data_IF_624427286834
#
_entry.id   IF_624427286834
#
_cell.length_a   1.000
_cell.length_b   1.000
_cell.length_c   1.000
_cell.angle_alpha   90.00
_cell.angle_beta   90.00
_cell.angle_gamma   90.00
#
_symmetry.space_group_name_H-M   'P 1'
#
loop_
_entity.id
_entity.type
_entity.pdbx_description
1 polymer ?
#
# COMPACT_ATOMS: atom_id res chain seq x y z
N UNK A 1 19.09 -11.42 -27.85
CA UNK A 1 19.06 -12.44 -26.50
C UNK A 1 18.05 -13.22 -26.18
N UNK A 2 18.52 -14.23 -25.66
CA UNK A 2 18.18 -15.67 -25.56
C UNK A 2 16.95 -15.27 -24.15
N UNK A 3 16.09 -16.02 -24.37
CA UNK A 3 15.14 -15.96 -22.99
C UNK A 3 15.73 -15.46 -21.56
N UNK A 4 17.03 -17.09 -21.54
CA UNK A 4 17.57 -17.46 -20.13
C UNK A 4 18.33 -16.01 -19.87
N UNK A 5 19.01 -15.56 -20.96
CA UNK A 5 20.30 -14.50 -20.80
C UNK A 5 19.11 -13.07 -20.15
N UNK A 6 18.04 -12.87 -20.75
CA UNK A 6 16.91 -11.98 -20.35
C UNK A 6 16.71 -11.79 -19.04
N UNK A 7 16.43 -13.43 -18.58
CA UNK A 7 15.89 -13.52 -16.83
C UNK A 7 17.37 -13.22 -16.12
N UNK A 8 18.22 -13.77 -16.39
CA UNK A 8 19.64 -13.17 -15.35
C UNK A 8 19.67 -12.03 -15.49
N UNK A 9 19.56 -11.22 -16.64
CA UNK A 9 19.56 -9.74 -16.30
C UNK A 9 18.66 -9.02 -15.94
N UNK A 10 17.62 -9.30 -15.49
CA UNK A 10 16.37 -9.00 -14.83
C UNK A 10 16.76 -9.38 -13.44
N UNK A 11 17.36 -10.74 -13.20
CA UNK A 11 17.32 -10.86 -11.46
C UNK A 11 19.11 -10.17 -11.45
N UNK A 12 19.66 -9.92 -11.83
CA UNK A 12 20.48 -8.91 -11.21
C UNK A 12 20.40 -7.48 -11.37
N UNK A 13 19.77 -7.11 -12.10
CA UNK A 13 18.83 -5.45 -11.70
C UNK A 13 18.36 -5.79 -10.58
N UNK A 14 17.09 -6.93 -10.00
CA UNK A 14 16.52 -6.96 -9.12
C UNK A 14 17.37 -7.02 -7.70
N UNK A 15 18.65 -7.68 -7.60
CA UNK A 15 19.62 -7.98 -7.04
C UNK A 15 19.77 -6.62 -6.39
N UNK A 16 20.42 -6.07 -7.39
CA UNK A 16 21.07 -4.42 -7.30
C UNK A 16 19.92 -3.08 -6.95
N UNK A 17 19.10 -3.58 -6.62
CA UNK A 17 17.72 -2.76 -6.30
C UNK A 17 17.63 -1.49 -7.71
N UNK A 18 18.15 -1.90 -8.72
CA UNK A 18 18.08 -1.11 -9.82
C UNK A 18 16.77 -0.53 -10.25
N UNK A 19 16.44 0.99 -10.48
CA UNK A 19 14.85 1.04 -10.55
C UNK A 19 14.76 1.24 -12.09
N UNK A 20 15.51 0.65 -13.01
CA UNK A 20 15.22 1.07 -15.22
C UNK A 20 13.63 1.29 -15.39
N UNK A 21 13.61 2.20 -15.91
CA UNK A 21 12.42 2.35 -16.60
C UNK A 21 11.91 1.23 -17.36
N UNK A 22 12.68 0.31 -18.40
CA UNK A 22 11.92 -0.98 -18.97
C UNK A 22 11.98 -1.88 -18.18
N UNK A 23 13.22 -2.29 -16.68
CA UNK A 23 12.89 -2.92 -16.01
C UNK A 23 11.23 -3.31 -15.18
N UNK A 24 10.76 -1.88 -14.88
CA UNK A 24 9.38 -1.61 -14.22
C UNK A 24 7.76 -1.99 -15.64
N UNK A 25 8.39 -0.98 -16.92
CA UNK A 25 7.79 -1.25 -17.92
C UNK A 25 7.28 -2.94 -18.09
N UNK A 26 8.68 -3.73 -17.45
CA UNK A 26 8.58 -5.26 -17.84
C UNK A 26 7.58 -6.19 -16.50
N UNK A 27 7.85 -5.39 -15.48
CA UNK A 27 7.24 -6.05 -14.56
C UNK A 27 5.99 -5.79 -14.53
N UNK A 28 5.15 -4.12 -14.74
CA UNK A 28 4.26 -4.12 -15.20
C UNK A 28 3.10 -5.07 -16.11
N UNK A 29 4.38 -5.53 -17.33
CA UNK A 29 3.51 -6.32 -17.95
C UNK A 29 3.52 -7.77 -17.67
N UNK A 30 4.36 -8.04 -17.35
CA UNK A 30 4.29 -9.83 -16.43
C UNK A 30 3.45 -9.76 -15.43
N UNK A 31 3.02 -8.47 -14.45
CA UNK A 31 1.95 -8.24 -13.56
C UNK A 31 0.45 -8.77 -14.42
N UNK A 32 0.61 -7.66 -15.02
CA UNK A 32 -0.49 -7.16 -15.57
C UNK A 32 -1.00 -9.03 -16.53
N UNK A 33 -0.46 -9.38 -17.25
CA UNK A 33 -0.97 -10.88 -17.52
C UNK A 33 -0.98 -12.01 -16.66
N UNK A 34 0.01 -11.93 -15.94
CA UNK A 34 -0.23 -12.84 -14.68
C UNK A 34 -1.77 -13.00 -13.88
N UNK A 35 -2.11 -11.78 -13.65
CA UNK A 35 -3.31 -11.66 -13.08
C UNK A 35 -4.47 -11.39 -14.19
N UNK A 36 -4.40 -11.06 -14.96
CA UNK A 36 -5.84 -11.42 -15.75
C UNK A 36 -5.38 -13.12 -16.80
N UNK A 37 -4.91 -13.83 -16.61
CA UNK A 37 -4.55 -14.98 -16.71
C UNK A 37 -5.14 -16.21 -15.58
N UNK A 38 -4.90 -15.31 -14.35
CA UNK A 38 -5.22 -15.97 -12.93
C UNK A 38 -4.19 -16.91 -12.25
N UNK A 39 -2.64 -16.65 -12.40
CA UNK A 39 -1.62 -17.26 -12.50
C UNK A 39 -1.05 -16.78 -11.10
N UNK A 40 -1.06 -15.28 -11.08
CA UNK A 40 -1.05 -14.37 -9.83
C UNK A 40 -2.18 -14.22 -9.18
N UNK A 41 -2.03 -13.86 -8.02
CA UNK A 41 -2.96 -13.24 -7.02
C UNK A 41 -2.66 -12.18 -6.33
N UNK A 42 -2.77 -11.68 -6.02
CA UNK A 42 -2.54 -10.57 -4.88
C UNK A 42 -2.68 -11.45 -3.29
N UNK A 43 -1.42 -11.43 -2.32
CA UNK A 43 -1.74 -11.73 -1.41
C UNK A 43 -1.90 -11.06 0.05
N UNK A 44 -3.31 -11.51 0.52
CA UNK A 44 -3.70 -10.18 1.47
C UNK A 44 -3.81 -11.10 2.94
N UNK A 45 -3.96 -10.37 3.95
CA UNK A 45 -3.96 -10.81 5.21
C UNK A 45 -5.55 -11.42 5.51
N UNK A 46 -6.00 -12.35 6.14
CA UNK A 46 -7.53 -12.71 6.49
C UNK A 46 -8.49 -11.42 6.55
N UNK A 47 -7.80 -10.45 7.69
CA UNK A 47 -8.36 -9.72 8.11
C UNK A 47 -8.80 -8.48 7.29
N UNK A 48 -8.23 -8.44 5.89
CA UNK A 48 -8.16 -7.13 5.25
C UNK A 48 -9.65 -6.91 4.57
N UNK A 49 -9.99 -8.42 3.69
CA UNK A 49 -11.19 -8.26 3.22
C UNK A 49 -12.51 -8.09 4.24
N UNK A 50 -13.04 -8.76 5.10
CA UNK A 50 -13.84 -8.57 6.17
C UNK A 50 -13.85 -7.26 6.41
N UNK A 51 -12.27 -6.68 7.22
CA UNK A 51 -12.78 -4.93 7.40
C UNK A 51 -12.97 -4.18 6.45
N UNK A 52 -12.63 -4.50 5.74
CA UNK A 52 -13.16 -3.48 3.88
C UNK A 52 -14.44 -3.44 3.86
N UNK A 53 -15.25 -4.68 3.76
CA UNK A 53 -16.35 -4.99 4.10
C UNK A 53 -17.11 -4.43 5.35
N UNK A 54 -16.55 -4.11 6.10
CA UNK A 54 -17.53 -3.35 7.49
C UNK A 54 -16.94 -2.10 7.59
N UNK A 55 -16.03 -1.06 7.30
CA UNK A 55 -15.53 0.02 6.88
C UNK A 55 -16.53 0.29 6.08
N UNK A 56 -16.81 -0.15 4.65
CA UNK A 56 -17.53 0.90 3.82
C UNK A 56 -19.12 0.41 4.33
N UNK A 57 -19.59 -0.62 4.79
CA UNK A 57 -20.72 -0.60 5.40
C UNK A 57 -21.07 0.45 6.40
N UNK A 58 -20.23 1.05 7.17
CA UNK A 58 -19.83 2.61 8.64
C UNK A 58 -19.40 3.46 7.94
N UNK A 59 -19.49 3.36 6.52
CA UNK A 59 -19.54 4.78 5.87
C UNK A 59 -18.08 5.37 5.46
N UNK A 60 -16.63 4.28 6.42
CA UNK A 60 -15.56 4.90 6.42
C UNK A 60 -15.19 4.48 4.93
N UNK A 61 -14.22 5.55 4.37
CA UNK A 61 -13.98 5.75 3.31
C UNK A 61 -12.40 5.19 3.21
N UNK A 62 -12.11 4.52 2.56
CA UNK A 62 -10.98 3.56 2.34
C UNK A 62 -9.92 3.99 1.06
N UNK A 63 -9.20 4.35 1.80
CA UNK A 63 -8.11 5.42 0.90
C UNK A 63 -6.42 4.16 0.46
N UNK A 64 -5.59 4.05 -0.47
CA UNK A 64 -4.75 3.67 -0.67
C UNK A 64 -3.33 4.67 -1.06
N UNK A 65 -2.67 4.64 -0.11
CA UNK A 65 -1.39 5.42 -0.71
C UNK A 65 0.07 4.45 -0.53
N UNK A 66 0.70 4.45 -1.92
CA UNK A 66 1.65 3.60 -1.80
C UNK A 66 2.86 3.94 -3.01
N UNK A 67 4.17 4.02 -2.95
CA UNK A 67 5.17 4.40 -3.64
C UNK A 67 5.04 3.37 -5.62
N UNK A 68 4.04 2.28 -5.37
CA UNK A 68 3.56 1.49 -6.35
C UNK A 68 2.47 2.60 -7.57
N UNK A 69 3.02 2.55 -8.56
CA UNK A 69 1.81 3.31 -9.55
C UNK A 69 0.52 3.27 -8.82
N UNK A 70 -0.48 4.20 -9.06
CA UNK A 70 -2.14 3.85 -9.35
C UNK A 70 -2.46 2.70 -9.92
N UNK A 71 -1.90 2.73 -11.11
CA UNK A 71 -2.50 1.60 -11.96
C UNK A 71 -2.11 0.23 -11.72
N UNK A 72 -0.68 0.03 -10.87
CA UNK A 72 -0.27 -1.04 -10.02
C UNK A 72 -0.77 -1.70 -8.53
N UNK A 73 -1.21 -0.27 -8.16
CA UNK A 73 -2.55 -0.55 -6.90
C UNK A 73 -3.57 -1.38 -7.31
N UNK A 74 -4.51 -0.69 -8.54
CA UNK A 74 -5.96 -1.11 -9.19
C UNK A 74 -5.53 -2.65 -9.32
N UNK A 75 -4.65 -3.08 -10.03
CA UNK A 75 -4.47 -3.96 -10.84
C UNK A 75 -4.24 -5.21 -9.13
N UNK A 76 -3.32 -4.29 -8.50
CA UNK A 76 -3.23 -5.57 -7.37
C UNK A 76 -4.82 -5.53 -6.65
N UNK A 77 -5.03 -4.71 -5.91
CA UNK A 77 -6.81 -4.71 -5.58
C UNK A 77 -7.85 -5.58 -6.46
N UNK A 78 -7.89 -5.65 -7.38
CA UNK A 78 -8.81 -6.19 -8.74
C UNK A 78 -8.61 -7.56 -8.62
N UNK A 79 -7.04 -8.33 -8.17
CA UNK A 79 -6.82 -9.27 -8.52
C UNK A 79 -6.15 -10.45 -7.05
N UNK A 80 -6.87 -9.74 -5.83
CA UNK A 80 -6.33 -10.61 -4.20
C UNK A 80 -6.90 -12.05 -4.54
N UNK A 81 -6.31 -12.31 -3.64
CA UNK A 81 -6.61 -13.74 -2.42
C UNK A 81 -8.25 -13.91 -2.20
N UNK A 82 -8.78 -13.09 -1.41
CA UNK A 82 -9.87 -13.18 -1.06
C UNK A 82 -10.81 -13.12 -1.46
N UNK A 83 -11.90 -12.78 -1.09
CA UNK A 83 -13.07 -12.90 -1.29
C UNK A 83 -13.91 -11.66 -0.22
N UNK A 84 -14.75 -10.91 -1.79
CA UNK A 84 -14.40 -10.92 -3.25
C UNK A 84 -13.15 -10.47 -3.68
N UNK A 85 -12.40 -11.47 -4.72
CA UNK A 85 -11.44 -11.34 -5.32
C UNK A 85 -10.76 -9.68 -5.46
N UNK A 86 -12.02 -9.14 -5.92
CA UNK A 86 -11.82 -7.47 -6.34
C UNK A 86 -12.47 -6.57 -5.22
N UNK A 87 -11.35 -6.32 -4.54
CA UNK A 87 -11.78 -4.80 -3.53
C UNK A 87 -11.32 -3.55 -4.54
N UNK A 88 -11.74 -3.76 -5.15
CA UNK A 88 -11.73 -2.38 -6.07
C UNK A 88 -12.69 -1.31 -5.64
N UNK A 89 -13.70 -1.81 -5.38
CA UNK A 89 -15.03 -0.88 -5.47
C UNK A 89 -15.36 -0.52 -3.67
N UNK A 90 -14.31 -1.21 -3.16
CA UNK A 90 -14.54 -0.66 -1.67
C UNK A 90 -13.84 0.13 -1.41
N UNK A 91 -12.34 0.66 -2.75
CA UNK A 91 -11.50 1.45 -2.54
C UNK A 91 -11.94 2.73 -2.98
N UNK A 92 -12.27 4.40 -1.91
CA UNK A 92 -12.52 5.20 -2.70
C UNK A 92 -11.49 6.03 -3.45
N UNK A 93 -10.38 6.19 -3.02
CA UNK A 93 -9.33 6.56 -4.05
C UNK A 93 -7.87 5.97 -3.92
N UNK A 94 -6.91 6.66 -4.56
CA UNK A 94 -5.26 6.26 -4.91
C UNK A 94 -4.53 6.87 -4.90
N UNK A 95 -3.58 7.33 -4.15
CA UNK A 95 -2.22 8.48 -4.08
C UNK A 95 -0.84 7.05 -4.32
N UNK A 96 -0.48 7.75 -4.95
CA UNK A 96 1.20 7.46 -5.79
C UNK A 96 2.15 8.74 -5.40
N UNK A 97 3.30 8.28 -5.21
CA UNK A 97 4.65 9.04 -5.28
C UNK A 97 4.15 10.44 -6.20
N UNK A 98 4.14 10.12 -7.29
CA UNK A 98 3.82 11.48 -8.43
C UNK A 98 2.51 12.01 -7.92
N UNK A 99 1.05 11.57 -7.68
CA UNK A 99 0.38 12.48 -6.97
C UNK A 99 0.63 13.15 -5.65
N UNK A 100 0.43 12.67 -5.08
CA UNK A 100 0.97 12.68 -3.38
C UNK A 100 2.00 13.42 -3.44
N UNK A 101 3.37 12.84 -3.29
CA UNK A 101 4.73 12.81 -3.37
C UNK A 101 5.22 11.90 -2.03
N UNK A 102 6.17 12.01 -2.08
CA UNK A 102 7.10 11.08 -0.85
C UNK A 102 6.21 10.58 1.03
N UNK A 103 6.10 9.51 0.80
CA UNK A 103 5.71 8.59 2.28
C UNK A 103 6.17 9.36 3.49
N UNK A 104 7.49 9.74 3.25
CA UNK A 104 7.83 10.06 4.57
C UNK A 104 7.91 11.83 4.24
N UNK A 105 6.99 12.29 4.13
CA UNK A 105 7.11 13.58 3.33
C UNK A 105 5.25 14.39 4.84
N UNK A 106 5.32 14.91 5.54
CA UNK A 106 4.38 15.50 6.20
C UNK A 106 2.90 16.29 5.07
N UNK A 107 3.54 16.92 4.00
CA UNK A 107 3.12 17.75 2.73
C UNK A 107 2.23 16.54 1.69
N UNK A 108 2.77 15.75 1.71
CA UNK A 108 2.13 14.51 1.15
C UNK A 108 0.69 13.71 2.08
N UNK A 109 0.85 13.86 3.10
CA UNK A 109 -0.16 13.58 3.44
C UNK A 109 -1.57 14.93 3.99
N UNK A 110 -0.94 16.11 3.85
CA UNK A 110 -1.72 17.19 3.92
C UNK A 110 -2.23 17.66 2.71
N UNK A 111 -1.56 17.11 1.42
CA UNK A 111 -2.10 17.28 0.39
C UNK A 111 -2.82 16.12 -0.09
N UNK A 112 -3.15 14.99 0.80
CA UNK A 112 -4.26 14.01 0.41
C UNK A 112 -5.71 14.13 1.11
N UNK A 113 -4.97 14.86 2.15
CA UNK A 113 -6.50 15.62 3.19
C UNK A 113 -7.04 16.57 2.44
N UNK A 114 -6.21 17.20 1.49
CA UNK A 114 -6.66 18.61 1.25
C UNK A 114 -8.00 18.12 -0.36
N UNK A 115 -7.40 17.06 -0.73
CA UNK A 115 -8.31 16.49 -1.94
C UNK A 115 -9.67 16.13 -1.06
N UNK A 116 -10.10 15.82 0.12
CA UNK A 116 -11.26 15.24 0.41
C UNK A 116 -11.27 15.94 2.04
N UNK A 117 -11.55 17.54 1.45
CA UNK A 117 -11.30 18.36 2.67
C UNK A 117 -13.03 18.48 3.56
N UNK A 118 -14.10 17.66 3.08
CA UNK A 118 -15.21 16.75 4.08
C UNK A 118 -14.92 16.41 5.08
N UNK A 119 -13.59 15.69 5.49
CA UNK A 119 -13.01 14.71 6.72
C UNK A 119 -11.66 15.91 7.24
N UNK A 120 -11.65 16.61 8.13
CA UNK A 120 -10.63 16.96 8.85
C UNK A 120 -9.34 16.06 9.25
N UNK A 121 -8.39 16.59 8.87
CA UNK A 121 -7.10 15.56 9.33
C UNK A 121 -7.02 14.51 10.51
N UNK A 122 -7.51 15.11 11.95
CA UNK A 122 -7.97 14.32 12.89
C UNK A 122 -8.80 13.16 12.58
N UNK A 123 -9.87 13.29 12.03
CA UNK A 123 -10.12 12.12 11.23
C UNK A 123 -10.38 10.89 10.73
N UNK A 124 -8.54 10.95 10.26
CA UNK A 124 -7.69 10.33 9.26
C UNK A 124 -7.40 9.47 10.25
N UNK A 125 -7.29 8.23 9.46
CA UNK A 125 -6.58 7.40 10.18
C UNK A 125 -5.20 6.55 8.88
N UNK A 126 -4.01 7.06 8.96
CA UNK A 126 -2.79 6.26 8.60
C UNK A 126 -2.35 5.03 8.99
N UNK A 127 -2.16 4.14 8.12
CA UNK A 127 -2.06 2.09 8.70
C UNK A 127 -0.60 2.20 7.88
N UNK A 128 0.66 2.23 8.61
CA UNK A 128 1.44 1.65 7.79
C UNK A 128 2.78 0.51 9.08
N UNK A 129 3.68 -0.66 8.38
CA UNK A 129 4.70 -1.20 8.81
C UNK A 129 5.97 -0.25 8.68
N UNK A 130 5.80 1.15 8.14
CA UNK A 130 6.92 1.90 8.01
C UNK A 130 6.98 3.50 9.46
N UNK A 131 7.77 3.33 10.33
CA UNK A 131 7.51 4.32 11.52
C UNK A 131 7.78 5.75 10.93
N UNK A 132 8.77 6.51 9.92
CA UNK A 132 8.71 7.10 9.48
C UNK A 132 7.47 7.39 8.71
N UNK A 133 7.04 6.99 7.92
CA UNK A 133 5.40 7.04 7.09
C UNK A 133 3.93 7.43 8.38
N UNK A 134 4.82 6.64 9.38
CA UNK A 134 3.79 6.28 10.14
C UNK A 134 3.48 8.33 11.51
N UNK A 135 5.10 8.71 11.57
CA UNK A 135 5.20 9.81 11.82
C UNK A 135 5.40 11.64 11.39
N UNK A 136 5.02 10.88 9.71
CA UNK A 136 4.63 11.76 8.94
C UNK A 136 3.35 12.18 9.00
N UNK A 137 2.65 11.54 8.63
CA UNK A 137 0.93 11.21 8.55
C UNK A 137 0.92 11.90 10.33
N UNK A 138 1.54 11.70 11.23
CA UNK A 138 0.62 12.20 12.38
C UNK A 138 1.52 13.81 12.33
N UNK A 139 2.59 14.24 12.05
CA UNK A 139 2.95 15.23 11.41
C UNK A 139 1.80 16.13 11.08
N UNK A 140 0.96 15.93 9.80
CA UNK A 140 0.12 16.04 9.24
C UNK A 140 -1.45 16.83 9.34
N UNK A 141 -1.18 15.66 11.00
CA UNK A 141 -2.54 16.12 12.22
C UNK A 141 -3.41 14.60 12.17
N UNK A 142 -3.16 13.40 11.35
CA UNK A 142 -3.95 12.50 11.22
C UNK A 142 -3.11 11.58 12.42
N UNK A 143 -4.30 10.73 12.82
CA UNK A 143 -3.88 9.59 13.67
C UNK A 143 -3.32 8.65 12.59
N UNK A 144 -2.04 7.63 13.43
CA UNK A 144 -1.91 7.05 12.14
C UNK A 144 -0.85 5.88 13.61
N UNK A 145 -1.17 4.78 13.28
CA UNK A 145 -0.41 3.68 13.90
C UNK A 145 0.19 2.57 12.99
N UNK A 146 0.76 1.79 13.81
CA UNK A 146 2.11 1.12 13.01
C UNK A 146 1.41 -0.06 12.65
N UNK A 147 1.32 -1.09 11.71
CA UNK A 147 0.81 -2.18 11.15
C UNK A 147 2.13 -3.03 11.40
N UNK A 148 2.07 -4.21 12.64
CA UNK A 148 3.26 -4.87 12.18
C UNK A 148 2.69 -6.49 11.62
N UNK A 149 2.90 -6.75 10.64
CA UNK A 149 2.31 -8.50 10.14
C UNK A 149 3.92 -9.07 10.27
N UNK A 150 3.39 -10.34 9.87
CA UNK A 150 4.60 -11.50 9.81
C UNK A 150 5.55 -11.18 8.30
N UNK A 151 6.64 -11.27 8.40
CA UNK A 151 7.62 -10.65 7.19
C UNK A 151 7.69 -9.28 7.46
N UNK A 152 7.20 -8.39 8.46
CA UNK A 152 7.85 -6.78 8.36
C UNK A 152 8.84 -7.13 9.18
N UNK A 153 10.26 -5.81 9.20
CA UNK A 153 10.96 -5.65 9.81
C UNK A 153 10.22 -5.52 11.50
N UNK A 154 11.65 -5.96 12.10
CA UNK A 154 11.11 -5.74 13.76
C UNK A 154 11.44 -4.32 14.12
N UNK A 155 10.34 -3.85 15.14
CA UNK A 155 10.35 -2.79 15.49
C UNK A 155 11.62 -2.62 16.77
N UNK A 156 11.60 -1.54 16.76
CA UNK A 156 12.89 -1.01 17.64
C UNK A 156 12.10 -1.02 19.34
N UNK A 157 12.24 -1.18 20.24
CA UNK A 157 11.69 -0.91 21.46
C UNK A 157 11.02 0.69 21.27
N UNK A 158 11.63 1.46 21.43
CA UNK A 158 11.50 3.01 21.31
C UNK A 158 9.97 3.32 20.32
N UNK A 159 10.17 2.38 18.94
CA UNK A 159 9.44 2.74 18.26
C UNK A 159 7.97 2.12 19.10
N UNK A 160 8.12 0.66 19.07
CA UNK A 160 7.34 0.52 20.25
C UNK A 160 5.91 1.10 21.11
N UNK A 161 7.40 2.00 22.02
CA UNK A 161 7.42 2.58 22.93
C UNK A 161 6.56 4.26 22.63
N UNK A 162 6.47 5.07 21.39
CA UNK A 162 6.04 5.81 20.55
C UNK A 162 4.58 5.77 19.65
N UNK A 163 4.74 4.29 19.56
CA UNK A 163 3.25 4.43 18.50
C UNK A 163 2.70 2.77 18.65
N UNK A 164 1.23 3.70 18.76
CA UNK A 164 0.35 2.09 18.80
C UNK A 164 0.57 1.49 17.56
N UNK A 165 0.97 0.37 18.05
CA UNK A 165 1.03 -0.64 16.82
C UNK A 165 -0.04 -2.03 17.61
N UNK A 166 -0.49 -2.28 15.98
CA UNK A 166 -1.66 -3.52 16.40
C UNK A 166 -1.10 -4.73 15.38
N UNK A 167 -1.37 -5.93 15.15
CA UNK A 167 -0.90 -6.56 14.83
C UNK A 167 -2.14 -7.46 13.52
N UNK A 168 -3.59 -7.03 13.44
CA UNK A 168 -4.59 -7.23 12.80
C UNK A 168 -5.48 -5.98 12.67
N UNK A 169 -5.69 -5.60 11.36
CA UNK A 169 -7.32 -4.60 11.64
C UNK A 169 -8.50 -5.22 11.94
N UNK A 170 -8.46 -6.38 12.83
CA UNK A 170 -9.60 -6.94 14.10
C UNK A 170 -9.52 -5.95 15.41
N UNK A 171 -8.35 -5.29 15.65
CA UNK A 171 -7.97 -4.30 16.70
C UNK A 171 -9.02 -2.83 16.35
N UNK A 172 -8.81 -2.80 15.13
CA UNK A 172 -9.68 -1.36 14.80
C UNK A 172 -10.90 -1.44 14.89
#
# INVERSE_FOLDING_TARGET
MSQEALTEHVKDLMSRDVKASYLKSLQGYLWETGYHSGQLRAPLFPDVGPKFASWTKDGVRIIIYSSGSVAAQKLLFRHTNGEPADLTPAIADYFDTVNAGLKQEASSYEKIASQHADAPPGEWLFLSDNVKEVEAAKKAGMQSFIVQRPGNAELSDEARAQHKCIESFDEL
#
